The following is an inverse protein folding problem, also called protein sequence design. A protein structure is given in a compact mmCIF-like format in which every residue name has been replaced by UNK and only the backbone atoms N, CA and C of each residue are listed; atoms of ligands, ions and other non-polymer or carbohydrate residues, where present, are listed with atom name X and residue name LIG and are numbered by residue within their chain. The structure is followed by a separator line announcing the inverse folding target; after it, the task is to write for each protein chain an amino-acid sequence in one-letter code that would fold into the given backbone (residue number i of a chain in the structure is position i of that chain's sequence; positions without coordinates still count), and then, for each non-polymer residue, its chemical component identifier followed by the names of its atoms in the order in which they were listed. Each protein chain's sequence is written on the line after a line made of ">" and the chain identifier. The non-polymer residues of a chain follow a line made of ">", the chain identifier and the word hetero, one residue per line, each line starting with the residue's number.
data_IF_368083429892
#
_entry.id   IF_368083429892
#
_cell.length_a   1.000
_cell.length_b   1.000
_cell.length_c   1.000
_cell.angle_alpha   90.00
_cell.angle_beta   90.00
_cell.angle_gamma   90.00
#
_symmetry.space_group_name_H-M   'P 1'
#
loop_
_entity.id
_entity.type
_entity.pdbx_description
1 polymer ?
#
# COMPACT_ATOMS: atom_id res chain seq x y z
N UNK A 1 -4.30 20.17 23.45
CA UNK A 1 -3.49 19.86 22.38
C UNK A 1 -2.80 18.63 23.15
N UNK A 2 -3.28 17.14 23.13
CA UNK A 2 -2.27 16.17 23.39
C UNK A 2 -1.93 15.59 22.53
N UNK A 3 -0.23 16.04 22.45
CA UNK A 3 0.49 15.35 21.44
C UNK A 3 1.34 14.44 22.18
N UNK A 4 0.62 13.13 21.02
CA UNK A 4 0.94 11.96 21.64
C UNK A 4 2.62 11.88 20.61
N UNK A 5 3.06 11.51 21.36
CA UNK A 5 4.56 10.98 20.87
C UNK A 5 4.54 9.68 19.64
N UNK A 6 3.89 9.44 18.95
CA UNK A 6 3.92 7.77 18.52
C UNK A 6 5.00 7.35 17.75
N UNK A 7 6.08 7.80 17.75
CA UNK A 7 7.59 7.22 17.43
C UNK A 7 8.19 6.11 17.71
N UNK A 8 7.92 5.93 18.88
CA UNK A 8 8.08 4.73 19.38
C UNK A 8 7.42 3.76 20.05
N UNK A 9 7.81 2.49 20.11
CA UNK A 9 6.58 1.44 20.90
C UNK A 9 5.76 1.70 22.39
N UNK A 10 6.95 2.57 23.34
CA UNK A 10 6.50 3.11 24.16
C UNK A 10 4.92 4.17 23.97
N UNK A 11 5.15 5.37 22.45
CA UNK A 11 4.56 6.10 22.54
C UNK A 11 3.24 5.60 22.02
N UNK A 12 3.44 4.58 20.87
CA UNK A 12 2.01 4.14 20.52
C UNK A 12 1.30 3.10 21.30
N UNK A 13 1.99 2.47 23.03
CA UNK A 13 1.38 2.44 23.79
C UNK A 13 0.70 3.21 24.55
N UNK A 14 1.65 4.04 24.88
CA UNK A 14 1.09 5.01 25.30
C UNK A 14 -0.39 5.99 24.84
N UNK A 15 -0.16 5.88 23.35
CA UNK A 15 -1.56 6.33 22.61
C UNK A 15 -2.40 5.02 23.01
N UNK A 16 -2.23 4.44 22.71
CA UNK A 16 -3.74 3.51 23.17
C UNK A 16 -4.17 3.06 24.25
N UNK A 17 -3.38 3.26 25.08
CA UNK A 17 -3.87 3.80 26.87
C UNK A 17 -4.79 4.61 26.96
N UNK A 18 -3.73 6.14 26.60
CA UNK A 18 -4.30 6.98 27.11
C UNK A 18 -5.00 7.91 26.41
N UNK A 19 -5.31 7.48 24.81
CA UNK A 19 -6.54 8.00 23.85
C UNK A 19 -7.66 6.67 23.88
N UNK A 20 -7.11 5.69 23.83
CA UNK A 20 -7.89 4.45 23.61
C UNK A 20 -8.46 3.72 24.96
N UNK A 21 -7.86 3.73 26.15
CA UNK A 21 -8.34 3.22 27.26
C UNK A 21 -7.64 1.49 26.98
N UNK A 22 -6.69 1.54 26.53
CA UNK A 22 -6.83 0.11 26.16
C UNK A 22 -5.55 -0.43 27.17
N UNK A 23 -5.90 -1.14 27.77
CA UNK A 23 -4.80 -1.74 28.92
C UNK A 23 -4.07 -3.10 28.35
N UNK A 24 -2.64 -3.53 28.62
CA UNK A 24 -1.82 -4.34 28.58
C UNK A 24 -2.39 -5.71 28.43
N UNK A 25 -3.24 -6.02 29.09
CA UNK A 25 -3.92 -7.05 28.83
C UNK A 25 -4.89 -7.06 27.55
N UNK A 26 -5.73 -6.10 27.51
CA UNK A 26 -6.48 -5.95 26.14
C UNK A 26 -5.55 -5.94 24.86
N UNK A 27 -4.49 -4.75 25.10
CA UNK A 27 -3.08 -4.64 24.00
C UNK A 27 -3.01 -6.34 23.02
N UNK A 28 -2.40 -7.03 24.65
CA UNK A 28 -2.47 -8.16 24.05
C UNK A 28 -3.51 -9.20 23.49
N UNK A 29 -4.48 -8.98 23.75
CA UNK A 29 -5.59 -9.97 23.06
C UNK A 29 -5.83 -9.35 21.73
N UNK A 30 -5.85 -7.98 21.35
CA UNK A 30 -5.65 -7.79 19.94
C UNK A 30 -4.44 -8.22 19.67
N UNK A 31 -3.05 -7.95 19.58
CA UNK A 31 -2.41 -8.67 18.77
C UNK A 31 -2.44 -9.83 18.33
N UNK A 32 -3.16 -10.90 19.23
CA UNK A 32 -3.81 -12.22 19.16
C UNK A 32 -4.84 -12.17 17.95
N UNK A 33 -5.74 -11.62 18.35
CA UNK A 33 -7.09 -11.53 17.28
C UNK A 33 -6.44 -10.89 15.66
N UNK A 34 -5.25 -9.77 16.07
CA UNK A 34 -4.57 -9.46 14.94
C UNK A 34 -4.06 -9.91 13.92
N UNK A 35 -3.59 -10.93 14.51
CA UNK A 35 -3.23 -12.30 13.92
C UNK A 35 -3.86 -13.13 12.86
N UNK A 36 -5.28 -13.29 13.68
CA UNK A 36 -6.13 -14.07 12.35
C UNK A 36 -7.15 -13.21 11.87
N UNK A 37 -7.53 -11.63 12.49
CA UNK A 37 -8.30 -10.97 11.47
C UNK A 37 -8.02 -9.81 11.92
N UNK A 38 -6.89 -8.96 11.01
CA UNK A 38 -5.96 -7.61 10.74
C UNK A 38 -7.88 -6.80 10.56
N UNK A 39 -8.76 -6.80 9.55
CA UNK A 39 -9.54 -5.94 9.32
C UNK A 39 -10.33 -5.65 10.10
N UNK A 40 -11.17 -6.63 11.29
CA UNK A 40 -11.58 -7.11 12.00
C UNK A 40 -11.43 -6.19 13.49
N UNK A 41 -9.98 -6.46 13.68
CA UNK A 41 -9.10 -5.67 14.80
C UNK A 41 -8.83 -4.28 14.12
N UNK A 42 -8.77 -3.75 12.95
CA UNK A 42 -8.25 -2.25 12.91
C UNK A 42 -9.72 -1.99 12.89
N UNK A 43 -11.02 -2.41 13.16
CA UNK A 43 -12.66 -2.21 12.85
C UNK A 43 -12.48 -1.65 14.04
N UNK A 44 -12.51 -2.20 15.52
CA UNK A 44 -12.58 -2.42 16.57
C UNK A 44 -11.90 -1.03 16.99
N UNK A 45 -10.31 -0.96 16.79
CA UNK A 45 -9.63 0.14 17.17
C UNK A 45 -10.23 1.30 16.73
N UNK A 46 -11.07 1.27 15.25
CA UNK A 46 -11.82 3.06 14.54
C UNK A 46 -12.67 3.34 15.09
N UNK A 47 -13.39 2.40 15.44
CA UNK A 47 -14.63 2.60 16.39
C UNK A 47 -14.33 3.10 17.76
N UNK A 48 -13.58 2.81 18.11
CA UNK A 48 -12.90 3.41 20.10
C UNK A 48 -12.45 4.58 19.55
N UNK A 49 -11.56 5.08 18.27
CA UNK A 49 -11.07 5.76 18.33
C UNK A 49 -12.33 7.00 17.80
N UNK A 50 -13.01 6.70 17.10
CA UNK A 50 -14.51 7.72 16.79
C UNK A 50 -14.63 7.67 17.89
N UNK A 51 -15.06 6.93 19.32
CA UNK A 51 -15.54 7.86 20.69
C UNK A 51 -14.91 8.13 21.65
N UNK A 52 -13.47 8.53 21.26
CA UNK A 52 -12.20 8.81 22.33
C UNK A 52 -11.71 10.60 21.76
N UNK A 53 -12.22 10.47 20.43
CA UNK A 53 -11.00 11.60 19.44
C UNK A 53 -11.92 11.81 18.43
N UNK A 54 -12.41 12.78 17.82
CA UNK A 54 -12.45 13.41 16.09
C UNK A 54 -11.73 12.62 15.33
N UNK A 55 -12.54 12.23 14.24
CA UNK A 55 -10.77 11.26 13.43
C UNK A 55 -10.47 12.73 12.49
N UNK A 56 -10.56 14.22 12.54
CA UNK A 56 -10.53 14.94 11.76
C UNK A 56 -9.74 15.95 12.59
N UNK A 57 -9.32 15.17 14.12
CA UNK A 57 -8.41 15.42 14.99
C UNK A 57 -7.52 14.67 15.00
N UNK A 58 -6.82 13.88 14.39
CA UNK A 58 -5.93 12.92 14.35
C UNK A 58 -5.13 13.10 12.88
N UNK A 59 -3.71 13.68 12.72
CA UNK A 59 -2.97 14.14 12.02
C UNK A 59 -1.77 12.73 11.90
N UNK A 60 -2.02 11.87 11.22
CA UNK A 60 -1.18 10.50 10.68
C UNK A 60 0.29 10.61 9.98
N UNK A 61 1.32 10.76 10.44
CA UNK A 61 2.44 10.82 9.83
C UNK A 61 2.51 9.77 9.11
N UNK A 62 2.56 9.40 7.35
CA UNK A 62 2.69 7.98 6.55
C UNK A 62 4.09 8.26 5.81
N UNK A 63 4.18 7.02 5.75
CA UNK A 63 5.46 6.71 4.72
C UNK A 63 4.82 5.89 3.70
N UNK A 64 5.24 6.02 2.47
CA UNK A 64 5.25 4.92 1.46
C UNK A 64 6.09 4.83 0.73
N UNK A 65 7.07 3.39 0.72
CA UNK A 65 7.86 2.72 0.16
C UNK A 65 7.96 2.58 -1.23
N UNK A 66 8.60 3.02 -2.29
CA UNK A 66 8.49 2.57 -3.71
C UNK A 66 9.27 2.40 -4.54
N UNK A 67 9.74 2.17 -5.84
CA UNK A 67 10.67 2.78 -7.15
C UNK A 67 9.97 2.91 -8.41
N UNK A 68 10.50 4.19 -8.62
CA UNK A 68 9.65 4.24 -9.63
C UNK A 68 10.36 4.93 -11.10
N UNK A 69 10.19 5.29 -12.12
CA UNK A 69 11.13 5.66 -13.20
C UNK A 69 10.81 7.51 -13.61
N UNK A 70 10.38 7.84 -12.53
CA UNK A 70 10.22 9.25 -13.30
C UNK A 70 10.06 10.01 -11.88
N UNK A 71 10.82 9.65 -11.13
CA UNK A 71 11.21 10.71 -10.11
C UNK A 71 10.57 10.72 -9.27
N UNK A 72 9.38 10.19 -9.16
CA UNK A 72 8.30 10.36 -8.59
C UNK A 72 6.75 11.82 -8.65
N UNK A 73 6.84 11.89 -10.33
CA UNK A 73 6.87 12.88 -10.78
C UNK A 73 5.07 12.90 -10.90
N UNK A 74 5.05 11.48 -11.52
CA UNK A 74 3.55 11.00 -11.01
C UNK A 74 2.42 11.31 -9.77
N UNK A 75 3.45 10.55 -8.71
CA UNK A 75 2.91 10.58 -7.58
C UNK A 75 3.22 12.22 -6.75
N UNK A 76 3.68 13.11 -7.15
CA UNK A 76 3.51 14.57 -7.57
C UNK A 76 2.12 15.58 -7.67
N UNK A 77 1.97 14.96 -8.78
CA UNK A 77 0.58 15.28 -9.91
C UNK A 77 -0.57 14.88 -9.59
N UNK A 78 -0.35 13.53 -8.99
CA UNK A 78 -1.76 12.66 -9.09
C UNK A 78 -1.68 12.57 -7.73
N UNK A 79 -1.41 12.34 -6.35
CA UNK A 79 -0.58 12.00 -5.49
C UNK A 79 -0.60 10.17 -5.32
N UNK A 80 -0.52 10.09 -4.21
CA UNK A 80 -0.53 8.09 -3.81
C UNK A 80 -1.73 7.66 -4.29
N UNK A 81 -1.74 6.89 -5.21
CA UNK A 81 -2.41 6.22 -6.01
C UNK A 81 -2.59 4.84 -5.69
N UNK A 82 -3.90 3.92 -6.19
CA UNK A 82 -4.09 2.72 -5.57
C UNK A 82 -3.71 1.78 -7.37
N UNK A 83 -2.44 0.54 -6.97
CA UNK A 83 -2.89 0.03 -8.25
C UNK A 83 -2.88 0.01 -9.76
N UNK A 84 -4.92 -0.24 -9.14
CA UNK A 84 -5.95 -0.27 -9.61
C UNK A 84 -6.15 1.37 -10.63
N UNK A 85 -5.87 1.98 -9.52
CA UNK A 85 -6.13 3.61 -10.33
C UNK A 85 -4.72 4.13 -11.36
N UNK A 86 -3.75 3.48 -10.77
CA UNK A 86 -2.34 3.94 -11.51
C UNK A 86 -2.43 3.58 -13.13
N UNK A 87 -2.72 2.23 -13.31
CA UNK A 87 -3.42 0.78 -14.17
C UNK A 87 -4.04 1.79 -14.82
N UNK A 88 -5.27 2.36 -14.26
CA UNK A 88 -6.01 3.56 -15.66
C UNK A 88 -5.53 4.50 -16.28
N UNK A 89 -4.57 5.15 -15.70
CA UNK A 89 -4.16 6.19 -16.48
C UNK A 89 -2.91 5.97 -16.66
N UNK A 90 -2.70 6.87 -17.91
CA UNK A 90 -0.96 7.24 -18.31
C UNK A 90 0.06 7.39 -18.03
N UNK A 91 0.63 6.39 -17.07
CA UNK A 91 2.25 6.40 -16.74
C UNK A 91 3.38 5.19 -17.21
N UNK A 92 4.30 5.47 -16.53
CA UNK A 92 5.43 4.98 -16.99
C UNK A 92 5.26 3.04 -16.34
N UNK A 93 4.32 2.97 -15.63
CA UNK A 93 4.08 1.74 -15.21
C UNK A 93 2.88 1.33 -16.02
N UNK A 94 1.82 1.75 -16.06
CA UNK A 94 0.65 1.18 -17.12
C UNK A 94 1.18 1.11 -18.70
N UNK A 95 2.66 1.88 -19.32
CA UNK A 95 3.19 1.74 -20.58
C UNK A 95 4.33 0.29 -20.29
N UNK A 96 4.52 -0.32 -19.07
CA UNK A 96 5.04 -1.56 -18.94
C UNK A 96 4.50 -2.46 -18.81
N UNK A 97 3.33 -2.39 -18.36
CA UNK A 97 2.09 -3.49 -18.30
C UNK A 97 1.22 -3.91 -19.66
N UNK A 98 0.86 -2.68 -20.60
CA UNK A 98 1.12 -2.58 -21.72
C UNK A 98 1.85 -3.21 -22.38
N UNK A 99 2.82 -2.83 -22.39
CA UNK A 99 4.08 -3.50 -23.43
C UNK A 99 4.42 -4.76 -23.08
N UNK A 100 4.05 -5.42 -21.81
CA UNK A 100 4.17 -6.99 -21.71
C UNK A 100 2.52 -7.75 -21.49
N UNK A 101 1.80 -7.18 -22.83
CA UNK A 101 0.62 -7.82 -23.12
C UNK A 101 -0.31 -7.83 -22.53
N UNK A 102 -0.27 -6.97 -20.88
CA UNK A 102 -1.03 -7.17 -19.50
C UNK A 102 -2.01 -5.65 -20.01
N UNK A 103 -3.33 -5.81 -19.40
CA UNK A 103 -4.57 -4.60 -19.61
C UNK A 103 -5.21 -4.81 -18.56
N UNK A 104 -5.26 -3.67 -17.82
CA UNK A 104 -6.06 -3.53 -16.76
C UNK A 104 -7.36 -2.76 -17.18
N UNK A 105 -8.50 -3.36 -17.23
CA UNK A 105 -9.80 -2.15 -17.06
C UNK A 105 -10.48 -2.48 -16.00
N UNK A 106 -10.49 -1.46 -15.37
CA UNK A 106 -10.70 -0.58 -13.65
C UNK A 106 -12.28 -0.89 -14.18
N UNK A 107 -13.40 -0.68 -15.25
CA UNK A 107 -14.39 -0.22 -15.22
C UNK A 107 -14.89 -1.24 -14.79
N UNK A 108 -14.43 -2.48 -15.85
CA UNK A 108 -14.79 -4.28 -16.07
C UNK A 108 -14.46 -4.76 -14.59
N UNK A 109 -13.39 -4.02 -13.62
CA UNK A 109 -12.66 -4.82 -12.83
C UNK A 109 -12.26 -6.34 -13.57
N UNK A 110 -11.51 -6.30 -14.65
CA UNK A 110 -10.85 -7.61 -15.36
C UNK A 110 -9.16 -7.17 -16.08
N UNK A 111 -8.44 -8.27 -16.05
CA UNK A 111 -7.47 -8.16 -16.70
C UNK A 111 -6.93 -8.81 -18.00
N UNK A 112 -6.48 -8.40 -19.03
CA UNK A 112 -6.45 -8.98 -20.00
C UNK A 112 -4.83 -9.65 -20.00
N UNK A 113 -4.69 -10.53 -20.88
CA UNK A 113 -3.47 -11.23 -20.69
C UNK A 113 -3.50 -12.45 -21.79
N UNK A 114 -2.52 -12.35 -22.73
CA UNK A 114 -1.97 -12.99 -23.86
C UNK A 114 -3.70 -13.55 -24.25
N UNK A 115 -4.37 -12.12 -24.27
CA UNK A 115 -5.87 -12.15 -25.28
C UNK A 115 -6.94 -13.04 -24.52
N UNK A 116 -6.49 -13.39 -22.81
CA UNK A 116 -7.28 -14.10 -22.39
C UNK A 116 -8.23 -12.89 -21.16
N UNK A 117 -9.17 -13.22 -21.01
CA UNK A 117 -9.62 -11.98 -20.14
C UNK A 117 -10.24 -12.88 -18.77
N UNK A 118 -9.75 -12.10 -17.54
CA UNK A 118 -9.88 -12.67 -16.46
C UNK A 118 -10.34 -12.08 -15.41
N UNK A 119 -11.91 -12.07 -14.36
CA UNK A 119 -12.16 -10.92 -13.98
C UNK A 119 -11.38 -11.17 -12.66
N UNK A 120 -11.05 -10.11 -12.02
CA UNK A 120 -10.89 -9.87 -10.50
C UNK A 120 -11.64 -10.06 -9.41
N UNK A 121 -13.16 -10.22 -9.59
CA UNK A 121 -14.10 -10.39 -8.67
C UNK A 121 -14.29 -12.02 -8.22
N UNK A 122 -13.26 -12.94 -8.72
CA UNK A 122 -13.09 -14.51 -8.56
C UNK A 122 -11.95 -14.63 -7.42
N UNK A 123 -11.62 -13.39 -7.27
CA UNK A 123 -9.97 -13.61 -6.79
C UNK A 123 -10.38 -13.89 -5.02
N UNK A 124 -11.31 -13.88 -4.70
CA UNK A 124 -12.07 -13.84 -2.95
C UNK A 124 -11.88 -15.35 -2.81
N UNK A 125 -12.47 -16.20 -3.71
CA UNK A 125 -13.25 -17.96 -3.77
C UNK A 125 -11.96 -18.53 -4.54
N UNK A 126 -11.42 -18.20 -4.99
CA UNK A 126 -9.84 -19.15 -5.61
C UNK A 126 -8.70 -19.46 -4.96
N UNK A 127 -8.22 -18.11 -4.18
CA UNK A 127 -7.30 -17.95 -3.43
C UNK A 127 -7.13 -19.16 -2.17
N UNK A 128 -8.21 -19.42 -1.28
CA UNK A 128 -8.23 -20.17 -0.51
C UNK A 128 -8.25 -21.32 -0.90
N UNK A 129 -8.45 -21.59 -1.83
CA UNK A 129 -8.58 -23.47 -2.13
C UNK A 129 -7.99 -23.82 -2.83
N UNK A 130 -6.70 -23.53 -3.79
CA UNK A 130 -5.80 -24.32 -5.00
C UNK A 130 -3.94 -24.63 -4.45
N UNK A 131 -3.77 -25.70 -4.67
CA UNK A 131 -2.57 -26.50 -3.81
C UNK A 131 -1.65 -25.97 -5.14
N UNK A 132 -2.34 -24.83 -6.16
CA UNK A 132 -1.33 -24.69 -6.93
C UNK A 132 -1.66 -23.07 -7.51
N UNK A 133 -0.60 -22.30 -7.12
CA UNK A 133 -0.79 -20.60 -7.29
C UNK A 133 -0.48 -20.77 -8.72
N UNK A 134 -1.02 -20.34 -9.80
CA UNK A 134 -0.26 -19.99 -10.87
C UNK A 134 0.18 -18.47 -11.09
N UNK A 135 1.59 -18.49 -11.58
CA UNK A 135 2.17 -16.95 -11.61
C UNK A 135 0.99 -15.80 -11.65
N UNK A 136 -0.26 -16.46 -12.78
CA UNK A 136 -1.46 -15.25 -13.16
C UNK A 136 -2.04 -15.00 -11.36
N UNK A 137 -2.43 -15.32 -11.11
CA UNK A 137 -3.27 -15.90 -9.85
C UNK A 137 -2.48 -14.58 -8.61
N UNK A 138 -1.09 -14.80 -8.42
CA UNK A 138 -0.93 -14.01 -7.78
C UNK A 138 -0.72 -12.09 -7.99
N UNK A 139 -0.86 -12.07 -9.72
CA UNK A 139 -1.08 -10.27 -10.66
C UNK A 139 -2.42 -10.60 -10.02
N UNK A 140 -3.48 -11.08 -10.31
CA UNK A 140 -5.11 -11.00 -10.08
C UNK A 140 -5.18 -10.41 -8.24
N UNK A 141 -4.51 -11.29 -7.78
CA UNK A 141 -4.16 -11.13 -6.35
C UNK A 141 -4.29 -9.34 -5.89
N UNK A 142 -3.04 -8.80 -6.14
CA UNK A 142 -2.32 -7.54 -6.08
C UNK A 142 -3.25 -6.85 -6.48
N UNK A 143 -3.81 -7.30 -8.14
CA UNK A 143 -4.57 -6.33 -9.23
C UNK A 143 -5.93 -5.71 -8.03
N UNK A 144 -6.47 -7.01 -6.92
CA UNK A 144 -7.91 -6.87 -6.61
C UNK A 144 -7.88 -6.19 -5.25
N UNK A 145 -6.55 -6.52 -4.47
CA UNK A 145 -6.56 -6.02 -2.78
C UNK A 145 -5.35 -5.31 -2.32
N UNK A 146 -4.44 -5.38 -3.31
CA UNK A 146 -3.54 -4.20 -2.96
C UNK A 146 -3.76 -2.89 -2.36
N UNK A 147 -3.74 -2.87 -1.08
CA UNK A 147 -4.37 -1.46 -0.57
C UNK A 147 -3.00 -0.73 -0.93
N UNK A 148 -3.86 0.88 -1.31
CA UNK A 148 -3.12 1.89 -1.49
C UNK A 148 -1.65 2.65 -0.91
N UNK A 149 -1.42 2.40 0.73
CA UNK A 149 -0.70 2.36 1.18
C UNK A 149 -0.49 1.25 2.42
N UNK A 150 0.87 1.10 2.34
CA UNK A 150 1.72 0.24 3.81
C UNK A 150 1.94 1.94 4.55
N UNK A 151 0.62 1.66 5.70
CA UNK A 151 0.92 3.09 6.19
C UNK A 151 1.43 2.68 7.90
N UNK A 152 2.18 3.11 8.04
CA UNK A 152 2.90 3.20 9.35
C UNK A 152 2.78 4.59 10.90
N UNK A 153 2.16 4.14 11.65
CA UNK A 153 1.89 5.56 12.73
C UNK A 153 3.40 5.75 13.26
N UNK A 154 4.34 4.91 13.04
CA UNK A 154 5.75 5.66 12.94
C UNK A 154 6.64 4.35 12.75
N UNK A 155 7.87 4.51 12.38
CA UNK A 155 8.90 3.54 12.66
C UNK A 155 9.98 5.14 12.82
N UNK A 156 11.15 5.59 13.15
CA UNK A 156 11.96 6.36 13.20
C UNK A 156 13.23 5.80 11.97
N UNK A 157 13.41 4.73 11.39
CA UNK A 157 13.94 4.73 10.30
C UNK A 157 13.67 3.00 9.78
N UNK A 158 12.55 3.46 8.35
CA UNK A 158 12.57 2.72 7.03
C UNK A 158 13.59 1.46 7.20
N UNK A 159 14.39 1.72 7.29
CA UNK A 159 15.21 0.88 6.77
C UNK A 159 15.63 -0.32 7.86
N UNK A 160 14.93 -0.02 9.04
CA UNK A 160 14.64 -1.45 9.89
C UNK A 160 13.46 -1.86 10.27
N UNK A 161 12.85 -1.16 9.27
CA UNK A 161 11.31 -1.78 9.03
C UNK A 161 10.94 -2.83 8.04
N UNK A 162 11.76 -2.49 6.67
CA UNK A 162 11.63 -3.93 5.60
C UNK A 162 13.19 -3.35 5.23
N UNK A 163 13.12 -4.56 4.28
CA UNK A 163 14.15 -4.59 3.05
C UNK A 163 13.85 -3.31 2.49
N UNK A 164 14.07 -2.39 2.16
CA UNK A 164 14.31 -1.37 0.76
C UNK A 164 13.43 -2.36 -0.20
N UNK A 165 12.01 -2.88 -0.41
CA UNK A 165 11.98 -3.58 -1.87
C UNK A 165 12.31 -2.85 -3.12
N UNK A 166 13.77 -3.31 -3.40
CA UNK A 166 14.09 -2.57 -5.33
C UNK A 166 13.18 -2.15 -5.85
N UNK A 167 11.76 -3.20 -6.11
CA UNK A 167 10.63 -3.15 -7.11
C UNK A 167 9.86 -2.77 -6.07
N UNK A 168 8.15 -2.13 -6.80
CA UNK A 168 6.85 -2.40 -6.17
C UNK A 168 6.44 -3.87 -6.37
N UNK A 169 5.97 -4.91 -6.08
CA UNK A 169 4.84 -5.87 -5.53
C UNK A 169 4.54 -6.27 -6.74
N UNK A 170 3.48 -5.50 -7.33
CA UNK A 170 2.98 -5.58 -9.02
C UNK A 170 4.02 -5.77 -10.08
N UNK A 171 5.36 -5.34 -9.81
CA UNK A 171 6.59 -5.49 -10.67
C UNK A 171 7.06 -6.95 -10.94
N UNK A 172 6.94 -7.62 -9.49
CA UNK A 172 7.42 -9.00 -9.70
C UNK A 172 6.37 -9.76 -9.96
N UNK A 173 4.93 -9.75 -9.55
CA UNK A 173 3.96 -10.27 -10.01
C UNK A 173 4.29 -10.12 -11.53
N UNK A 174 4.33 -9.18 -12.27
CA UNK A 174 3.84 -8.99 -13.71
C UNK A 174 5.33 -9.59 -14.47
N UNK A 175 6.37 -9.71 -13.56
CA UNK A 175 7.46 -10.39 -14.13
C UNK A 175 7.16 -12.04 -14.02
N UNK A 176 6.80 -12.62 -13.23
CA UNK A 176 6.00 -14.33 -12.58
C UNK A 176 5.47 -14.59 -14.18
N UNK A 177 4.52 -13.53 -14.27
CA UNK A 177 3.23 -13.86 -15.45
C UNK A 177 3.97 -13.13 -16.91
N UNK A 178 5.14 -13.02 -17.46
CA UNK A 178 5.50 -12.68 -18.67
C UNK A 178 6.97 -13.24 -19.12
N UNK A 179 7.37 -14.22 -17.53
CA UNK A 179 8.48 -14.75 -17.83
C UNK A 179 9.94 -14.17 -16.95
N UNK A 180 10.57 -14.65 -15.94
CA UNK A 180 11.83 -14.12 -15.63
C UNK A 180 13.03 -13.27 -17.02
N UNK A 181 13.25 -12.71 -17.08
CA UNK A 181 14.38 -11.80 -18.10
C UNK A 181 13.65 -11.38 -19.27
N UNK A 182 12.09 -11.18 -19.00
CA UNK A 182 11.53 -9.79 -20.17
C UNK A 182 12.32 -8.55 -19.87
N UNK A 183 12.50 -8.53 -21.34
CA UNK A 183 13.42 -7.26 -21.62
C UNK A 183 12.77 -5.75 -20.93
N UNK A 184 10.92 -5.55 -21.57
CA UNK A 184 10.37 -4.42 -20.68
C UNK A 184 10.96 -4.69 -19.43
N UNK A 185 10.35 -5.60 -18.60
CA UNK A 185 10.22 -6.07 -16.88
C UNK A 185 12.12 -5.58 -16.71
N UNK A 186 13.14 -6.12 -17.41
CA UNK A 186 14.28 -5.47 -17.00
C UNK A 186 14.49 -4.07 -17.02
N UNK A 187 14.32 -3.49 -18.52
CA UNK A 187 14.86 -1.93 -18.77
C UNK A 187 14.20 -1.63 -17.52
N UNK A 188 13.16 -1.79 -17.37
CA UNK A 188 12.26 -1.20 -16.16
C UNK A 188 12.60 -0.94 -14.98
N UNK A 189 13.29 -1.97 -14.23
CA UNK A 189 14.52 -1.88 -13.26
C UNK A 189 15.50 -1.50 -13.18
N UNK A 190 16.25 -1.49 -14.28
CA UNK A 190 17.19 -1.02 -14.61
C UNK A 190 17.23 0.30 -14.03
N UNK A 191 16.09 1.23 -15.00
CA UNK A 191 16.02 2.54 -14.85
C UNK A 191 15.05 2.97 -13.15
N UNK A 192 14.91 2.05 -12.90
CA UNK A 192 13.96 2.59 -11.56
C UNK A 192 14.59 2.65 -10.40
N UNK A 193 14.39 3.85 -9.77
CA UNK A 193 14.85 3.95 -8.32
C UNK A 193 13.74 3.74 -7.16
N UNK A 194 14.72 3.81 -5.77
CA UNK A 194 13.88 3.74 -4.83
C UNK A 194 13.45 5.05 -4.03
N UNK A 195 12.25 4.91 -3.33
CA UNK A 195 11.83 6.56 -2.79
C UNK A 195 11.21 5.85 -2.10
N UNK A 196 11.29 6.87 -0.97
CA UNK A 196 10.47 7.02 0.27
C UNK A 196 9.75 8.39 0.27
N UNK A 197 8.37 8.18 -0.02
CA UNK A 197 7.31 9.31 -0.01
C UNK A 197 6.65 9.36 1.29
N UNK A 198 6.68 10.80 1.75
CA UNK A 198 6.48 11.09 3.22
C UNK A 198 5.40 12.06 3.28
N UNK A 199 4.24 11.37 3.79
CA UNK A 199 3.04 12.75 3.51
C UNK A 199 2.08 12.33 4.84
N UNK A 200 1.28 13.49 5.26
CA UNK A 200 0.57 13.62 6.06
C UNK A 200 -1.06 13.02 5.34
N UNK A 201 -1.64 12.65 6.69
CA UNK A 201 -3.20 12.48 6.37
C UNK A 201 -3.92 12.33 7.82
N UNK A 202 -5.42 12.68 7.54
CA UNK A 202 -6.16 12.69 8.51
C UNK A 202 -7.01 10.92 8.45
N UNK A 203 -7.39 10.70 9.24
CA UNK A 203 -8.19 9.21 9.45
C UNK A 203 -9.12 9.35 8.45
N UNK A 204 -9.70 9.95 7.97
CA UNK A 204 -10.92 10.54 6.86
C UNK A 204 -10.23 10.70 5.53
N UNK A 205 -9.32 11.04 5.42
CA UNK A 205 -8.43 11.09 4.00
C UNK A 205 -7.84 9.91 3.55
N UNK A 206 -7.57 9.32 4.68
CA UNK A 206 -7.40 7.45 4.72
C UNK A 206 -8.37 6.65 4.22
N UNK A 207 -9.56 7.01 4.63
CA UNK A 207 -10.69 6.20 4.15
C UNK A 207 -11.56 6.43 2.85
N UNK A 208 -11.32 7.94 2.82
CA UNK A 208 -11.62 8.79 1.17
C UNK A 208 -10.50 7.77 0.57
N UNK A 209 -9.81 7.27 0.48
CA UNK A 209 -8.05 6.94 -0.54
C UNK A 209 -8.14 8.08 -0.99
N UNK A 210 -8.29 9.42 -0.45
CA UNK A 210 -7.66 10.78 -1.28
C UNK A 210 -6.27 11.14 -0.82
N UNK A 211 -4.72 10.65 -0.47
CA UNK A 211 -3.55 10.77 -0.28
C UNK A 211 -3.15 11.81 -1.39
N UNK A 212 -3.26 12.78 -1.05
CA UNK A 212 -2.31 14.29 -2.05
C UNK A 212 -1.43 14.67 -1.02
N UNK A 213 -0.21 14.70 -1.72
CA UNK A 213 1.22 15.00 -0.66
C UNK A 213 1.05 16.59 -0.45
N UNK A 214 1.70 16.80 0.83
CA UNK A 214 1.70 18.56 0.90
C UNK A 214 2.63 18.95 0.40
N UNK A 215 2.58 20.24 -0.13
CA UNK A 215 3.00 21.00 -1.25
C UNK A 215 4.56 21.70 -1.33
N UNK A 216 5.27 20.70 -0.07
CA UNK A 216 6.34 21.19 0.82
C UNK A 216 7.49 20.28 0.21
N UNK A 217 9.05 21.28 0.14
CA UNK A 217 9.91 20.82 -0.07
C UNK A 217 10.48 19.92 0.73
N UNK A 218 10.29 18.56 0.65
CA UNK A 218 10.70 16.99 1.29
C UNK A 218 9.64 16.27 1.03
N UNK A 219 8.79 16.28 0.09
CA UNK A 219 7.74 15.29 0.20
C UNK A 219 8.27 13.87 -0.39
N UNK A 220 9.66 13.71 -1.55
CA UNK A 220 10.05 12.31 -1.97
C UNK A 220 11.56 12.54 -1.94
N UNK A 221 11.99 11.55 -0.92
CA UNK A 221 13.07 11.77 -0.55
C UNK A 221 13.72 10.38 -2.12
N UNK A 222 14.80 10.15 -1.95
CA UNK A 222 15.42 8.76 -3.11
C UNK A 222 15.99 8.27 -1.53
N UNK A 223 15.79 7.03 -1.46
CA UNK A 223 16.40 6.53 -0.78
C UNK A 223 17.73 5.45 -1.05
N UNK A 224 18.83 6.32 -0.76
CA UNK A 224 19.92 5.66 -0.50
C UNK A 224 20.85 4.86 -0.17
#
# INVERSE_FOLDING_TARGET
>A
MIDFGIFTIDGVKRFLFDALRIDGCEFGDMQLRFRSDEVGTYADVRERLGESLAPDDLLLHLRHVTANTDGCASIRESGILGIGDVLSRPSALTRLFEGCGVHFDKASRTVSVDGRRLSLDLVDDAFLGRESSEPIDGLLYILAEDSLVNSFIHKSCIREYSTLSRYPEAIWALEEVVGHGNEAVWRWKDAARPYVVEFTATLKELDLCRLQPDDGMGFCRAAV
#
